data_IF_661903149159
#
_entry.id   IF_661903149159
#
_cell.length_a   1.000
_cell.length_b   1.000
_cell.length_c   1.000
_cell.angle_alpha   90.00
_cell.angle_beta   90.00
_cell.angle_gamma   90.00
#
_symmetry.space_group_name_H-M   'P 1'
#
loop_
_entity.id
_entity.type
_entity.pdbx_description
1 polymer ?
#
# COMPACT_ATOMS: atom_id res chain seq x y z
N UNK A 1 -38.28 -12.17 33.98
CA UNK A 1 -36.88 -11.89 33.94
C UNK A 1 -36.59 -10.58 33.06
N UNK A 2 -36.45 -9.50 33.23
CA UNK A 2 -34.91 -8.40 33.95
C UNK A 2 -34.25 -8.41 32.80
N UNK A 3 -33.91 -7.28 32.78
CA UNK A 3 -34.15 -5.51 32.95
C UNK A 3 -33.18 -4.64 32.61
N UNK A 4 -33.84 -3.65 31.81
CA UNK A 4 -32.62 -2.73 31.39
C UNK A 4 -31.23 -2.71 30.42
N UNK A 5 -31.47 -2.04 29.69
CA UNK A 5 -30.73 -0.90 30.08
C UNK A 5 -30.77 0.20 28.71
N UNK A 6 -31.48 1.45 29.43
CA UNK A 6 -31.97 2.88 28.72
C UNK A 6 -31.34 3.74 29.21
N UNK A 7 -30.37 4.44 29.60
CA UNK A 7 -30.35 5.90 30.17
C UNK A 7 -28.90 6.52 28.88
N UNK A 8 -29.10 7.32 27.95
CA UNK A 8 -29.69 8.85 28.51
C UNK A 8 -28.77 9.70 29.36
N UNK A 9 -28.11 10.79 29.12
CA UNK A 9 -28.11 12.05 28.32
C UNK A 9 -27.62 13.35 28.28
N UNK A 10 -26.69 13.88 27.64
CA UNK A 10 -26.32 15.32 27.64
C UNK A 10 -25.04 15.69 28.43
N UNK A 11 -24.64 16.84 27.79
CA UNK A 11 -23.76 17.78 28.85
C UNK A 11 -22.68 17.67 27.26
N UNK A 12 -21.97 18.50 26.51
CA UNK A 12 -22.04 20.22 26.90
C UNK A 12 -21.88 21.01 25.56
N UNK A 13 -22.45 22.06 25.63
CA UNK A 13 -21.98 23.37 25.00
C UNK A 13 -21.23 23.97 24.10
N UNK A 14 -21.47 24.31 22.76
CA UNK A 14 -20.65 24.84 21.84
C UNK A 14 -19.80 25.84 22.07
N UNK A 15 -18.69 26.45 21.14
CA UNK A 15 -18.39 27.72 20.94
C UNK A 15 -17.93 27.86 19.92
N UNK A 16 -18.86 28.77 18.88
CA UNK A 16 -18.38 28.67 17.45
C UNK A 16 -17.19 29.89 17.90
N UNK A 17 -15.76 29.75 17.35
CA UNK A 17 -15.07 30.96 17.00
C UNK A 17 -14.62 30.33 15.61
N UNK A 18 -15.54 31.40 14.57
CA UNK A 18 -15.14 31.83 13.56
C UNK A 18 -13.61 32.61 13.36
N UNK A 19 -12.26 32.12 12.79
CA UNK A 19 -11.76 32.68 12.19
C UNK A 19 -11.63 33.13 10.51
N UNK A 20 -11.40 34.23 10.91
CA UNK A 20 -10.93 35.10 9.24
C UNK A 20 -10.39 34.46 8.08
N UNK A 21 -10.78 33.84 7.20
CA UNK A 21 -9.63 33.86 5.86
C UNK A 21 -9.24 35.09 5.63
N UNK A 22 -8.17 35.50 6.03
CA UNK A 22 -7.83 36.63 5.75
C UNK A 22 -7.08 36.21 4.54
N UNK A 23 -6.99 36.52 3.29
CA UNK A 23 -7.39 36.21 1.87
C UNK A 23 -6.29 37.87 1.46
N UNK A 24 -4.74 37.26 1.42
CA UNK A 24 -3.88 38.44 1.06
C UNK A 24 -3.74 38.49 -0.45
N UNK A 25 -4.44 39.41 -0.96
CA UNK A 25 -4.32 39.64 -2.43
C UNK A 25 -2.96 40.17 -2.66
N UNK A 26 -2.16 39.26 -3.43
CA UNK A 26 -0.64 39.55 -3.78
C UNK A 26 -0.83 40.11 -5.54
N UNK A 27 -1.05 41.27 -5.77
CA UNK A 27 -0.49 41.47 -6.68
C UNK A 27 0.32 41.46 -7.70
N UNK A 28 -0.02 40.63 -9.14
CA UNK A 28 1.09 40.30 -9.58
C UNK A 28 1.80 41.55 -10.80
N UNK A 29 3.07 41.75 -10.64
CA UNK A 29 3.78 42.42 -11.48
C UNK A 29 4.27 41.03 -12.46
N UNK A 30 4.01 41.65 -13.71
CA UNK A 30 4.05 41.54 -15.22
C UNK A 30 5.41 41.20 -15.43
N UNK A 31 6.90 40.37 -15.35
CA UNK A 31 8.18 40.62 -16.02
C UNK A 31 9.09 39.28 -15.96
N UNK A 32 8.25 38.82 -17.47
CA UNK A 32 8.84 37.44 -18.04
C UNK A 32 10.50 38.00 -18.38
N UNK A 33 11.05 36.96 -17.62
CA UNK A 33 12.60 36.32 -18.29
C UNK A 33 12.95 35.24 -17.45
N UNK A 34 13.11 34.15 -18.50
CA UNK A 34 14.05 32.68 -18.50
C UNK A 34 14.80 32.70 -17.60
N UNK A 35 15.18 32.34 -16.10
CA UNK A 35 16.05 31.49 -15.89
C UNK A 35 15.94 30.59 -15.49
N UNK A 36 16.39 28.99 -15.74
CA UNK A 36 15.74 27.64 -15.74
C UNK A 36 16.54 27.63 -13.88
N UNK A 37 16.18 27.62 -13.16
CA UNK A 37 16.16 27.82 -11.74
C UNK A 37 15.79 25.87 -11.41
N UNK A 38 16.70 25.17 -11.42
CA UNK A 38 16.75 24.01 -11.23
C UNK A 38 16.46 24.18 -9.39
N UNK A 39 14.94 24.17 -9.20
CA UNK A 39 14.80 23.66 -7.89
C UNK A 39 15.09 22.16 -7.50
N UNK A 40 16.49 22.21 -6.50
CA UNK A 40 16.51 20.71 -6.15
C UNK A 40 15.87 21.32 -5.24
N UNK A 41 14.70 19.86 -4.85
CA UNK A 41 13.93 19.78 -3.94
C UNK A 41 15.00 18.68 -3.18
N UNK A 42 15.89 19.26 -1.98
CA UNK A 42 16.28 18.05 -0.99
C UNK A 42 15.33 17.69 -0.36
N UNK A 43 14.72 16.92 -0.74
CA UNK A 43 14.17 15.32 0.48
C UNK A 43 15.23 15.27 1.12
N UNK A 44 15.28 16.10 2.30
CA UNK A 44 16.14 15.54 3.22
C UNK A 44 15.41 14.29 4.05
N UNK A 45 16.33 13.41 3.85
CA UNK A 45 16.29 11.83 4.76
C UNK A 45 16.59 12.41 5.78
N UNK A 46 15.01 12.23 6.66
CA UNK A 46 15.09 12.22 8.14
C UNK A 46 15.15 10.87 8.82
N UNK A 47 16.29 10.68 8.75
CA UNK A 47 16.06 9.41 9.89
C UNK A 47 14.63 9.51 10.73
N UNK A 48 14.01 8.29 10.99
CA UNK A 48 12.53 8.38 11.35
C UNK A 48 13.04 8.64 12.78
N UNK A 49 12.72 9.67 13.69
CA UNK A 49 12.90 9.91 15.05
C UNK A 49 12.38 8.59 15.91
N UNK A 50 13.13 7.58 16.38
CA UNK A 50 12.80 6.26 17.17
C UNK A 50 11.69 6.81 17.93
N UNK A 51 11.40 7.88 18.67
CA UNK A 51 10.52 8.17 19.67
C UNK A 51 9.39 8.63 19.14
N UNK A 52 9.24 8.81 18.20
CA UNK A 52 7.60 9.39 17.18
C UNK A 52 6.73 8.56 16.96
N UNK A 53 5.59 8.27 17.68
CA UNK A 53 4.68 7.37 17.83
C UNK A 53 4.21 6.90 15.96
N UNK A 54 4.62 5.74 15.97
CA UNK A 54 4.46 4.55 14.62
C UNK A 54 3.18 5.26 13.90
N UNK A 55 3.11 6.07 13.20
CA UNK A 55 2.18 6.28 12.17
C UNK A 55 1.94 5.36 10.91
N UNK A 56 1.01 4.54 11.00
CA UNK A 56 0.66 3.69 10.11
C UNK A 56 -0.61 4.17 9.35
N UNK A 57 -0.85 3.88 8.02
CA UNK A 57 -2.59 4.51 7.33
C UNK A 57 -3.48 3.34 7.69
N UNK A 58 -2.98 2.25 7.21
CA UNK A 58 -3.73 0.94 7.56
C UNK A 58 -4.55 0.05 8.39
N UNK A 59 -3.44 -0.04 9.37
CA UNK A 59 -3.69 -0.45 10.36
C UNK A 59 -3.82 0.21 11.67
N UNK A 60 -4.16 0.41 12.63
CA UNK A 60 -4.30 1.67 13.35
C UNK A 60 -2.91 1.65 15.00
N UNK A 61 -2.27 2.04 15.03
CA UNK A 61 -1.14 1.56 15.88
C UNK A 61 -1.36 1.01 17.33
N UNK A 62 -2.31 1.51 18.12
CA UNK A 62 -3.30 0.81 19.40
C UNK A 62 -3.60 -0.16 19.02
N UNK A 63 -4.01 -0.63 17.73
CA UNK A 63 -4.56 -2.15 17.72
C UNK A 63 -3.02 -3.25 17.82
N UNK A 64 -2.26 -2.73 17.37
CA UNK A 64 -0.96 -3.19 16.92
C UNK A 64 -0.50 -3.74 18.03
N UNK A 65 0.00 -2.47 18.87
CA UNK A 65 0.39 -2.24 20.56
C UNK A 65 -0.69 -3.06 21.15
N UNK A 66 -1.71 -2.93 21.30
CA UNK A 66 -2.93 -3.77 22.16
C UNK A 66 -2.85 -5.43 21.66
N UNK A 67 -2.61 -5.83 20.49
CA UNK A 67 -2.34 -6.97 20.12
C UNK A 67 -1.06 -7.19 20.87
N UNK A 68 0.09 -7.09 20.39
CA UNK A 68 1.04 -7.26 21.10
C UNK A 68 1.42 -7.79 22.53
N UNK A 69 0.55 -6.19 23.15
CA UNK A 69 0.21 -6.76 24.47
C UNK A 69 -0.34 -7.84 25.04
N UNK A 70 -1.36 -8.26 24.73
CA UNK A 70 -2.32 -9.25 24.86
C UNK A 70 -1.36 -10.62 24.44
N UNK A 71 -0.56 -10.78 23.11
CA UNK A 71 -0.04 -11.88 22.97
C UNK A 71 1.25 -11.91 24.01
N UNK A 72 1.59 -11.34 24.72
CA UNK A 72 2.74 -11.63 25.82
C UNK A 72 1.63 -11.71 27.45
N UNK A 73 0.70 -11.84 27.26
CA UNK A 73 -0.54 -12.16 28.30
C UNK A 73 -0.63 -13.19 28.39
N UNK A 74 -0.53 -13.87 27.15
CA UNK A 74 -0.76 -15.85 27.04
C UNK A 74 -2.16 -15.32 26.56
N UNK A 75 -2.48 -14.62 26.04
CA UNK A 75 -3.45 -14.54 25.05
C UNK A 75 -4.04 -15.61 23.99
N UNK A 76 -4.53 -16.84 23.90
CA UNK A 76 -4.53 -17.87 23.08
C UNK A 76 -4.67 -17.87 21.57
N UNK A 77 -6.19 -17.12 21.70
CA UNK A 77 -6.39 -16.77 20.15
C UNK A 77 -5.69 -16.17 19.33
N UNK A 78 -4.95 -14.68 20.35
CA UNK A 78 -4.23 -14.16 19.31
C UNK A 78 -2.43 -15.01 19.20
N UNK A 79 -2.27 -15.52 20.45
CA UNK A 79 -1.37 -16.62 20.51
C UNK A 79 -1.20 -17.36 18.81
N UNK A 80 -2.54 -17.71 18.52
CA UNK A 80 -2.62 -19.14 17.59
C UNK A 80 -2.58 -18.29 16.03
N UNK A 81 -3.28 -16.32 16.26
CA UNK A 81 -3.34 -15.83 14.90
C UNK A 81 -1.68 -15.07 14.42
N UNK A 82 -1.04 -15.26 15.49
CA UNK A 82 0.19 -15.28 15.40
C UNK A 82 1.42 -15.92 14.77
N UNK A 83 0.83 -17.98 15.00
CA UNK A 83 1.34 -18.79 14.60
C UNK A 83 0.75 -19.00 13.39
N UNK A 84 -0.08 -18.51 12.81
CA UNK A 84 -0.78 -18.37 11.35
C UNK A 84 0.30 -17.35 10.62
N UNK A 85 0.44 -16.37 11.03
CA UNK A 85 1.00 -14.95 10.43
C UNK A 85 2.86 -15.61 10.02
N UNK A 86 3.22 -16.43 11.36
CA UNK A 86 4.84 -17.00 11.19
C UNK A 86 4.70 -17.64 10.15
N UNK A 87 3.81 -18.96 9.60
CA UNK A 87 3.78 -19.64 8.92
C UNK A 87 3.72 -18.83 7.36
N UNK A 88 2.79 -17.89 7.10
CA UNK A 88 2.83 -17.03 5.96
C UNK A 88 4.19 -16.61 5.86
N UNK A 89 4.56 -15.91 7.02
CA UNK A 89 5.63 -14.82 6.60
C UNK A 89 7.00 -16.17 6.44
N UNK A 90 6.51 -17.25 6.59
CA UNK A 90 7.66 -18.25 6.39
C UNK A 90 8.01 -18.69 4.88
N UNK A 91 6.64 -18.77 4.38
CA UNK A 91 6.49 -18.85 2.91
C UNK A 91 6.94 -17.27 2.27
N UNK A 92 6.55 -16.38 2.91
CA UNK A 92 6.89 -14.86 1.78
C UNK A 92 8.86 -15.14 2.11
N UNK A 93 9.43 -15.45 3.28
CA UNK A 93 11.25 -15.88 3.15
C UNK A 93 11.66 -16.26 1.77
N UNK A 94 10.71 -17.23 1.34
CA UNK A 94 11.18 -17.89 -0.34
C UNK A 94 10.68 -17.18 -1.60
N UNK A 95 10.51 -16.36 -1.65
CA UNK A 95 9.66 -15.66 -2.05
C UNK A 95 10.03 -14.29 -3.25
N UNK A 96 9.74 -14.16 -4.19
CA UNK A 96 10.81 -13.15 -5.23
C UNK A 96 11.96 -13.80 -5.89
N UNK A 97 12.84 -13.12 -6.48
CA UNK A 97 12.44 -11.70 -7.12
C UNK A 97 11.43 -11.29 -7.93
N UNK A 98 10.52 -10.44 -7.31
CA UNK A 98 9.45 -9.64 -8.28
C UNK A 98 10.29 -8.24 -9.28
N UNK A 99 9.76 -8.44 -10.62
CA UNK A 99 10.07 -7.11 -10.70
C UNK A 99 9.42 -7.12 -12.51
N UNK A 100 8.81 -6.37 -12.81
CA UNK A 100 7.98 -5.87 -13.87
C UNK A 100 9.09 -5.95 -15.17
N UNK A 101 10.58 -6.22 -15.19
CA UNK A 101 10.66 -6.23 -16.41
C UNK A 101 10.83 -8.29 -16.95
N UNK A 102 10.29 -8.89 -15.96
CA UNK A 102 10.18 -10.66 -16.44
C UNK A 102 9.15 -10.77 -17.62
N UNK A 103 8.67 -9.56 -17.64
CA UNK A 103 7.34 -9.72 -18.38
C UNK A 103 7.64 -10.04 -20.03
N UNK A 104 7.37 -11.20 -21.21
CA UNK A 104 8.01 -11.54 -22.33
C UNK A 104 7.91 -10.15 -23.16
N UNK A 105 6.43 -9.21 -23.23
CA UNK A 105 5.90 -8.32 -23.71
C UNK A 105 6.35 -7.02 -23.39
N UNK A 106 7.07 -6.13 -24.53
CA UNK A 106 7.00 -4.52 -24.24
C UNK A 106 5.96 -3.73 -23.84
N UNK A 107 6.03 -3.38 -23.14
CA UNK A 107 4.95 -1.67 -23.01
C UNK A 107 4.85 -1.19 -24.30
N UNK A 108 3.74 -0.37 -24.51
CA UNK A 108 3.65 0.81 -26.25
C UNK A 108 4.85 1.42 -25.89
N UNK A 109 5.32 1.88 -24.19
CA UNK A 109 6.31 2.86 -24.50
C UNK A 109 7.82 2.46 -25.03
N UNK A 110 7.87 1.17 -24.98
CA UNK A 110 9.25 0.97 -25.74
C UNK A 110 9.83 0.41 -24.31
N UNK A 111 9.63 0.85 -22.93
CA UNK A 111 10.33 0.73 -21.91
C UNK A 111 10.09 -0.43 -21.11
N UNK A 112 11.23 -1.57 -20.79
CA UNK A 112 10.65 -2.87 -20.22
C UNK A 112 10.25 -2.63 -18.84
N UNK A 113 10.98 -1.34 -17.83
CA UNK A 113 10.65 -0.85 -16.69
C UNK A 113 9.00 -0.27 -16.54
N UNK A 114 8.25 -0.07 -17.88
CA UNK A 114 6.99 0.26 -17.37
C UNK A 114 6.24 -0.87 -16.78
N UNK A 115 5.16 -0.82 -15.97
CA UNK A 115 4.41 -1.36 -15.60
C UNK A 115 3.30 -1.80 -17.17
N UNK A 116 3.25 -3.05 -16.98
CA UNK A 116 1.76 -3.31 -17.67
C UNK A 116 0.92 -4.33 -17.59
N UNK A 117 -0.58 -4.15 -17.85
CA UNK A 117 -1.57 -5.33 -17.26
C UNK A 117 -2.67 -5.38 -18.37
N UNK A 118 -3.27 -6.45 -18.56
CA UNK A 118 -4.83 -6.15 -19.35
C UNK A 118 -6.10 -6.03 -18.45
N UNK A 119 -6.94 -5.23 -18.65
CA UNK A 119 -7.91 -4.96 -17.45
C UNK A 119 -8.69 -6.21 -18.00
N UNK A 120 -9.25 -6.78 -16.71
CA UNK A 120 -10.04 -7.90 -16.92
C UNK A 120 -10.94 -8.21 -17.33
N UNK A 121 -11.92 -6.83 -18.20
CA UNK A 121 -13.50 -7.67 -18.73
C UNK A 121 -13.29 -7.04 -19.89
N UNK A 122 -11.65 -6.48 -20.77
CA UNK A 122 -10.94 -6.53 -22.29
C UNK A 122 -11.02 -7.33 -23.32
N UNK A 123 -11.74 -7.36 -24.33
CA UNK A 123 -11.65 -8.81 -24.56
C UNK A 123 -11.21 -8.70 -25.81
N UNK A 124 -10.73 -9.12 -27.13
CA UNK A 124 -10.17 -8.80 -29.09
C UNK A 124 -12.05 -8.94 -29.05
N UNK A 125 -12.50 -8.09 -29.96
CA UNK A 125 -12.99 -8.03 -30.97
C UNK A 125 -13.05 -9.48 -32.30
N UNK A 126 -13.99 -10.47 -31.82
CA UNK A 126 -14.29 -11.35 -32.75
C UNK A 126 -14.69 -10.99 -34.04
N UNK A 127 -15.21 -10.05 -34.27
CA UNK A 127 -15.99 -9.26 -35.96
C UNK A 127 -14.58 -9.15 -36.39
N UNK A 128 -13.24 -8.47 -36.08
CA UNK A 128 -12.57 -7.97 -36.69
C UNK A 128 -11.41 -9.20 -36.46
N UNK A 129 -10.60 -8.80 -38.43
CA UNK A 129 -9.65 -9.73 -38.54
C UNK A 129 -8.36 -9.63 -37.59
N UNK A 130 -8.29 -8.49 -36.63
CA UNK A 130 -7.28 -8.21 -36.41
C UNK A 130 -7.78 -7.97 -34.16
N UNK A 131 -9.21 -8.57 -34.11
CA UNK A 131 -9.25 -8.31 -32.91
C UNK A 131 -9.53 -7.39 -31.90
N UNK A 132 -8.86 -5.73 -32.78
CA UNK A 132 -9.22 -4.25 -32.28
C UNK A 132 -10.48 -3.64 -32.92
N UNK A 133 -10.91 -2.41 -31.82
CA UNK A 133 -10.18 -2.13 -30.75
C UNK A 133 -10.98 -3.17 -29.63
N UNK A 134 -10.37 -3.54 -28.37
CA UNK A 134 -11.23 -4.53 -27.19
C UNK A 134 -12.24 -4.12 -27.06
N UNK A 135 -13.07 -5.44 -26.69
CA UNK A 135 -14.73 -4.70 -26.01
C UNK A 135 -14.51 -4.92 -24.60
N UNK A 136 -15.40 -4.72 -24.43
CA UNK A 136 -15.99 -4.96 -22.95
C UNK A 136 -16.78 -5.34 -22.36
N UNK A 137 -16.42 -7.00 -21.55
CA UNK A 137 -17.65 -8.21 -21.42
C UNK A 137 -17.49 -8.32 -19.88
N UNK A 138 -18.60 -6.89 -19.27
CA UNK A 138 -18.33 -7.38 -18.09
C UNK A 138 -18.66 -8.62 -17.25
N UNK A 139 -17.85 -8.94 -16.10
CA UNK A 139 -17.93 -9.60 -15.06
C UNK A 139 -17.52 -11.32 -15.66
N UNK A 140 -16.81 -11.06 -17.04
CA UNK A 140 -16.37 -12.15 -17.75
C UNK A 140 -14.88 -11.92 -17.99
N UNK A 141 -13.61 -12.77 -17.40
CA UNK A 141 -12.63 -12.36 -16.97
C UNK A 141 -11.71 -13.11 -18.86
N UNK A 142 -11.02 -12.15 -19.44
CA UNK A 142 -10.33 -12.21 -20.38
C UNK A 142 -8.67 -12.81 -20.31
N UNK A 143 -8.44 -14.76 -19.96
CA UNK A 143 -8.09 -14.88 -19.43
C UNK A 143 -6.22 -14.57 -19.70
N UNK A 144 -6.33 -13.53 -20.75
CA UNK A 144 -4.40 -13.30 -21.50
C UNK A 144 -4.08 -12.25 -20.67
N UNK A 145 -4.69 -11.40 -19.66
CA UNK A 145 -3.94 -10.69 -18.49
C UNK A 145 -3.50 -11.64 -17.93
N UNK A 146 -3.21 -13.65 -17.52
CA UNK A 146 -2.85 -13.68 -16.95
C UNK A 146 -1.07 -14.35 -17.40
N UNK A 147 -0.70 -13.83 -19.22
CA UNK A 147 0.02 -13.81 -19.65
C UNK A 147 0.97 -12.59 -19.28
N UNK A 148 0.89 -11.43 -18.77
CA UNK A 148 1.92 -10.19 -18.31
C UNK A 148 1.25 -10.57 -16.42
N UNK A 149 2.82 -11.08 -15.92
CA UNK A 149 2.70 -11.34 -14.39
C UNK A 149 2.84 -9.84 -13.78
N UNK A 150 3.21 -8.75 -13.89
CA UNK A 150 3.32 -7.45 -13.44
C UNK A 150 2.48 -7.24 -12.22
N UNK A 151 1.16 -7.66 -12.53
CA UNK A 151 -0.18 -7.05 -11.45
C UNK A 151 -0.06 -8.13 -10.46
N UNK A 152 0.17 -9.54 -10.47
CA UNK A 152 0.56 -10.72 -10.17
C UNK A 152 1.33 -10.53 -9.16
N UNK A 153 2.62 -10.31 -9.61
CA UNK A 153 4.09 -9.97 -8.65
C UNK A 153 3.95 -8.78 -7.76
N UNK A 154 3.40 -7.67 -8.52
CA UNK A 154 3.27 -6.64 -7.63
C UNK A 154 2.23 -7.05 -6.36
N UNK A 155 1.23 -7.41 -6.78
CA UNK A 155 0.27 -8.27 -5.70
C UNK A 155 1.03 -8.92 -4.61
N UNK A 156 1.88 -9.76 -5.10
CA UNK A 156 2.78 -10.76 -4.49
C UNK A 156 3.76 -9.91 -3.26
N UNK A 157 4.83 -8.79 -3.97
CA UNK A 157 5.44 -8.30 -3.20
C UNK A 157 4.55 -7.41 -2.44
N UNK A 158 3.26 -6.54 -2.64
CA UNK A 158 2.56 -6.12 -1.24
C UNK A 158 2.97 -7.11 -0.19
N UNK A 159 1.87 -7.97 -0.61
CA UNK A 159 1.24 -9.17 0.30
C UNK A 159 2.68 -9.89 1.42
N UNK A 160 3.65 -10.06 0.49
CA UNK A 160 4.70 -10.69 1.59
C UNK A 160 5.58 -9.29 2.30
N UNK A 161 5.68 -8.04 1.52
CA UNK A 161 5.90 -6.73 2.39
C UNK A 161 5.39 -6.79 3.66
N UNK A 162 4.08 -6.62 3.93
CA UNK A 162 2.75 -6.39 4.25
C UNK A 162 3.04 -7.82 5.79
N UNK A 163 3.17 -9.19 5.36
CA UNK A 163 3.29 -10.35 6.24
C UNK A 163 4.77 -10.07 6.77
N UNK A 164 6.14 -9.86 6.44
CA UNK A 164 7.20 -10.13 6.45
C UNK A 164 7.41 -8.94 7.89
N UNK A 165 7.01 -7.93 7.57
CA UNK A 165 6.75 -6.72 8.64
C UNK A 165 6.16 -6.96 10.07
N UNK A 166 4.75 -7.53 9.41
CA UNK A 166 4.37 -7.59 10.38
C UNK A 166 4.60 -8.08 11.49
N UNK A 167 5.62 -9.55 11.04
CA UNK A 167 6.10 -10.85 11.61
C UNK A 167 6.71 -10.33 12.14
N UNK A 168 7.95 -9.82 11.82
CA UNK A 168 8.83 -8.68 12.15
C UNK A 168 8.83 -8.02 13.63
N UNK A 169 7.46 -7.68 13.33
CA UNK A 169 6.78 -6.51 14.34
C UNK A 169 6.41 -7.39 15.64
N UNK A 170 5.80 -8.37 15.58
CA UNK A 170 5.69 -9.37 16.95
C UNK A 170 6.58 -9.98 17.24
N UNK A 171 7.74 -10.49 16.38
CA UNK A 171 8.32 -11.51 16.76
C UNK A 171 9.85 -10.81 17.37
N UNK A 172 10.07 -9.75 17.22
CA UNK A 172 11.49 -9.48 16.90
C UNK A 172 12.65 -10.01 15.66
N UNK A 173 11.79 -11.17 14.89
CA UNK A 173 12.97 -12.08 14.42
C UNK A 173 13.56 -11.20 13.17
N UNK A 174 14.76 -11.14 13.02
CA UNK A 174 15.61 -9.87 12.37
C UNK A 174 15.38 -10.88 10.54
N UNK A 175 15.39 -12.23 10.66
CA UNK A 175 15.10 -12.31 9.42
C UNK A 175 14.20 -12.07 8.22
N UNK A 176 12.71 -11.65 9.02
CA UNK A 176 11.96 -11.03 8.16
C UNK A 176 12.20 -9.90 7.67
N UNK A 177 13.01 -8.86 8.79
CA UNK A 177 13.34 -7.57 8.41
C UNK A 177 14.48 -7.57 6.68
N UNK A 178 15.08 -8.43 7.42
CA UNK A 178 16.49 -8.88 5.89
C UNK A 178 15.78 -8.89 4.53
N UNK A 179 15.10 -9.96 4.60
CA UNK A 179 14.04 -10.64 3.19
C UNK A 179 13.09 -9.14 3.38
N UNK A 180 12.99 -8.41 3.75
CA UNK A 180 12.07 -7.39 3.88
C UNK A 180 12.74 -6.24 2.75
N UNK A 181 13.84 -6.00 3.30
CA UNK A 181 14.95 -4.95 2.81
C UNK A 181 15.78 -5.67 1.62
N UNK A 182 15.88 -7.26 1.40
CA UNK A 182 15.84 -7.67 0.24
C UNK A 182 15.00 -7.49 -1.16
N UNK A 183 13.78 -7.71 -0.90
CA UNK A 183 12.69 -7.18 -1.60
C UNK A 183 12.44 -6.17 -2.03
N UNK A 184 12.78 -5.18 -1.43
CA UNK A 184 12.68 -3.56 -1.60
C UNK A 184 13.74 -3.29 -2.37
N UNK A 185 14.70 -3.84 -2.58
CA UNK A 185 15.75 -3.00 -2.86
C UNK A 185 16.27 -3.74 -4.24
N UNK A 186 15.12 -4.50 -4.74
CA UNK A 186 15.61 -5.00 -6.15
C UNK A 186 15.22 -3.97 -6.90
N UNK A 187 16.23 -4.05 -7.91
CA UNK A 187 15.96 -2.83 -9.28
C UNK A 187 14.72 -3.34 -9.80
N UNK A 188 13.65 -2.86 -9.95
CA UNK A 188 12.02 -3.16 -10.52
C UNK A 188 12.29 -2.69 -11.95
#
# INVERSE_FOLDING_TARGET
MMKNIALAVQMATGLALCFPIVAKSNTIPASLSPHLAKTTIHAQERAPDASAPVQTFLVRPAYLKASKDRIRKGDKELQKALQDLIVLADKALKSGPYSVTYKSKIPPSGDKHDYMSVGPYWWPDSTRSDGLPYIRKDGQVNPERFSIKDADYHGSLCRDVFRLSLAWYYTGNQRYSDSLFLLTNTNL
#
